data_IF_499262086703
#
_entry.id   IF_499262086703
#
_cell.length_a   1.000
_cell.length_b   1.000
_cell.length_c   1.000
_cell.angle_alpha   90.00
_cell.angle_beta   90.00
_cell.angle_gamma   90.00
#
_symmetry.space_group_name_H-M   'P 1'
#
loop_
_entity.id
_entity.type
_entity.pdbx_description
1 polymer ?
#
# COMPACT_ATOMS: atom_id res chain seq x y z
N UNK A 1 -23.02 9.07 4.97
CA UNK A 1 -21.69 8.76 5.12
C UNK A 1 -20.69 8.80 3.95
N UNK A 2 -19.56 9.18 3.58
CA UNK A 2 -18.80 8.66 2.25
C UNK A 2 -17.84 7.52 2.71
N UNK A 3 -17.74 7.16 1.31
CA UNK A 3 -16.28 6.25 1.68
C UNK A 3 -15.64 5.79 2.54
N UNK A 4 -14.89 7.09 2.53
CA UNK A 4 -13.36 7.58 3.24
C UNK A 4 -14.00 7.84 4.35
N UNK A 5 -15.44 8.21 5.05
CA UNK A 5 -15.61 8.70 6.49
C UNK A 5 -15.45 7.04 7.07
N UNK A 6 -16.41 5.90 6.06
CA UNK A 6 -16.79 5.03 6.49
C UNK A 6 -15.64 4.47 7.23
N UNK A 7 -14.61 3.76 5.88
CA UNK A 7 -13.39 3.40 6.41
C UNK A 7 -12.15 3.89 7.42
N UNK A 8 -12.50 5.50 7.72
CA UNK A 8 -11.82 5.67 9.04
C UNK A 8 -12.30 5.19 10.39
N UNK A 9 -14.04 5.56 10.10
CA UNK A 9 -14.85 4.80 11.12
C UNK A 9 -14.30 3.56 11.30
N UNK A 10 -14.51 2.59 10.36
CA UNK A 10 -14.19 1.39 10.99
C UNK A 10 -12.72 0.97 10.87
N UNK A 11 -11.85 1.82 11.34
CA UNK A 11 -10.53 1.73 11.96
C UNK A 11 -9.59 1.47 10.64
N UNK A 12 -9.84 2.06 9.39
CA UNK A 12 -9.31 1.86 7.91
C UNK A 12 -9.34 0.73 8.10
N UNK A 13 -10.17 -0.33 7.69
CA UNK A 13 -10.72 -1.91 6.95
C UNK A 13 -10.76 -1.24 5.74
N UNK A 14 -10.45 -2.28 4.78
CA UNK A 14 -10.44 -2.06 3.32
C UNK A 14 -12.02 -1.66 3.03
N UNK A 15 -12.57 -0.55 1.59
CA UNK A 15 -13.58 -0.56 1.52
C UNK A 15 -14.27 -1.36 1.22
N UNK A 16 -14.58 -2.61 0.65
CA UNK A 16 -15.09 -3.67 0.50
C UNK A 16 -14.90 -4.23 1.51
N UNK A 17 -14.43 -4.66 2.82
CA UNK A 17 -15.31 -4.75 3.82
C UNK A 17 -15.74 -3.88 4.81
N UNK A 18 -15.87 -2.73 4.15
CA UNK A 18 -16.41 -1.79 5.01
C UNK A 18 -18.04 -1.51 4.38
N UNK A 19 -17.97 -1.85 3.41
CA UNK A 19 -19.24 -2.07 2.20
C UNK A 19 -20.36 -3.34 2.89
N UNK A 20 -19.43 -4.44 3.11
CA UNK A 20 -19.87 -5.79 3.03
C UNK A 20 -20.77 -5.56 4.73
N UNK A 21 -20.12 -4.75 5.52
CA UNK A 21 -20.66 -4.89 7.05
C UNK A 21 -21.47 -3.86 7.19
N UNK A 22 -22.01 -3.12 5.89
CA UNK A 22 -23.32 -2.08 5.85
C UNK A 22 -24.40 -3.03 4.84
N UNK A 23 -24.35 -3.98 3.94
CA UNK A 23 -24.73 -4.33 3.28
C UNK A 23 -25.90 -5.45 3.93
N UNK A 24 -24.53 -6.11 4.80
CA UNK A 24 -24.86 -7.45 5.27
C UNK A 24 -25.85 -6.86 6.35
N UNK A 25 -25.90 -5.87 7.14
CA UNK A 25 -26.70 -5.50 8.16
C UNK A 25 -26.10 -5.34 9.57
N UNK A 26 -24.11 -6.01 9.70
CA UNK A 26 -23.45 -6.12 10.72
C UNK A 26 -23.04 -4.37 11.35
N UNK A 27 -23.34 -3.66 10.80
CA UNK A 27 -23.65 -2.30 11.12
C UNK A 27 -24.92 -1.59 10.54
N UNK A 28 -25.20 -1.24 11.74
CA UNK A 28 -26.80 -0.64 11.51
C UNK A 28 -26.87 1.05 11.86
N UNK A 29 -27.59 1.72 11.62
CA UNK A 29 -27.48 3.29 11.67
C UNK A 29 -27.05 4.22 10.70
N UNK A 30 -25.83 3.81 9.82
CA UNK A 30 -24.77 4.15 8.33
C UNK A 30 -25.46 3.94 7.50
N UNK A 31 -25.38 4.94 6.23
CA UNK A 31 -26.05 4.70 5.15
C UNK A 31 -25.07 5.21 3.99
N UNK A 32 -24.48 4.68 3.56
CA UNK A 32 -23.39 4.56 2.59
C UNK A 32 -23.69 5.79 1.59
N UNK A 33 -23.26 6.86 1.07
CA UNK A 33 -23.25 7.70 0.03
C UNK A 33 -22.52 7.27 -1.15
N UNK A 34 -22.92 6.11 -2.06
CA UNK A 34 -22.45 5.27 -3.27
C UNK A 34 -21.92 6.47 -3.90
N UNK A 35 -20.98 7.53 -3.90
CA UNK A 35 -20.68 8.46 -5.22
C UNK A 35 -19.68 7.58 -6.07
N UNK A 36 -20.11 7.01 -6.81
CA UNK A 36 -19.25 5.95 -7.88
C UNK A 36 -18.42 6.99 -8.75
N UNK A 37 -17.54 8.03 -8.44
CA UNK A 37 -17.24 9.16 -10.01
C UNK A 37 -15.72 8.27 -10.02
N UNK A 38 -15.53 6.85 -9.80
CA UNK A 38 -14.88 6.24 -10.81
C UNK A 38 -13.53 6.46 -10.54
N UNK A 39 -13.24 7.27 -9.70
CA UNK A 39 -11.78 7.27 -8.88
C UNK A 39 -11.43 6.55 -7.70
N UNK A 40 -10.22 5.40 -8.23
CA UNK A 40 -10.23 4.59 -6.79
C UNK A 40 -9.49 5.09 -6.11
N UNK A 41 -9.86 4.29 -4.81
CA UNK A 41 -10.18 4.99 -3.45
C UNK A 41 -8.82 4.90 -3.18
N UNK A 42 -7.95 6.38 -2.42
CA UNK A 42 -6.76 6.46 -1.80
C UNK A 42 -7.04 7.09 -0.89
N UNK A 43 -5.92 6.72 0.17
CA UNK A 43 -5.72 6.50 1.43
C UNK A 43 -4.30 7.49 2.39
N UNK A 44 -3.78 8.09 2.44
CA UNK A 44 -2.47 8.23 2.66
C UNK A 44 -1.59 7.39 3.89
N UNK A 45 -3.02 7.19 5.10
CA UNK A 45 -2.54 6.40 6.11
C UNK A 45 -2.44 5.23 5.84
N UNK A 46 -3.10 4.89 4.92
CA UNK A 46 -3.35 3.40 4.23
C UNK A 46 -2.30 2.77 3.35
N UNK A 47 -1.62 3.91 2.35
CA UNK A 47 -0.91 3.97 1.55
C UNK A 47 0.34 3.62 2.82
N UNK A 48 1.09 4.51 3.65
CA UNK A 48 2.28 4.52 4.36
C UNK A 48 2.56 3.62 5.40
N UNK A 49 1.07 2.74 5.96
CA UNK A 49 1.06 2.05 7.14
C UNK A 49 1.14 0.67 6.90
N UNK A 50 0.26 0.39 5.46
CA UNK A 50 0.24 -0.70 4.86
C UNK A 50 0.97 -1.25 3.21
N UNK A 51 1.61 -0.13 2.88
CA UNK A 51 2.26 -0.40 2.20
C UNK A 51 3.53 -1.72 2.52
N UNK A 52 3.39 -2.58 1.10
CA UNK A 52 3.94 -4.30 1.08
C UNK A 52 5.42 -3.61 0.65
N UNK A 53 6.26 -3.74 1.18
CA UNK A 53 7.87 -3.75 0.26
C UNK A 53 7.18 -4.91 -0.81
N UNK A 54 8.04 -4.28 -2.40
CA UNK A 54 8.10 -5.18 -2.98
C UNK A 54 9.24 -6.24 -2.41
N UNK A 55 8.93 -7.33 -3.49
CA UNK A 55 9.84 -8.50 -2.67
C UNK A 55 11.19 -8.09 -3.64
N UNK A 56 12.35 -8.46 -2.66
CA UNK A 56 13.65 -7.78 -3.53
C UNK A 56 14.37 -8.97 -3.61
N UNK A 57 14.69 -9.11 -5.07
CA UNK A 57 15.27 -10.81 -4.95
C UNK A 57 16.68 -10.71 -4.73
N UNK A 58 16.42 -12.42 -3.85
CA UNK A 58 17.55 -12.77 -3.01
C UNK A 58 18.87 -13.12 -4.28
N UNK A 59 18.58 -13.18 -5.44
CA UNK A 59 20.07 -12.68 -6.11
C UNK A 59 19.80 -11.83 -6.99
N UNK A 60 21.16 -11.54 -7.87
CA UNK A 60 21.75 -9.83 -8.85
C UNK A 60 21.14 -10.78 -9.72
N UNK A 61 20.46 -9.64 -10.39
CA UNK A 61 19.56 -9.65 -11.47
C UNK A 61 20.44 -9.05 -12.81
N UNK A 62 21.50 -8.14 -12.26
CA UNK A 62 22.01 -7.72 -13.14
C UNK A 62 23.14 -8.56 -13.74
N UNK A 63 23.53 -7.70 -14.86
CA UNK A 63 25.09 -9.00 -15.73
C UNK A 63 26.26 -8.73 -14.62
N UNK A 64 26.91 -9.37 -14.78
CA UNK A 64 28.52 -9.55 -14.14
C UNK A 64 29.53 -8.72 -14.90
N UNK A 65 30.36 -8.11 -14.68
CA UNK A 65 31.87 -7.72 -15.73
C UNK A 65 32.17 -9.22 -16.16
N UNK A 66 32.46 -9.24 -17.29
CA UNK A 66 32.73 -10.31 -17.56
C UNK A 66 34.33 -10.52 -18.23
N UNK A 67 35.68 -9.04 -17.71
CA UNK A 67 36.66 -8.66 -18.05
C UNK A 67 36.95 -8.41 -16.91
N UNK A 68 38.46 -8.83 -16.38
CA UNK A 68 39.19 -8.12 -15.31
C UNK A 68 39.11 -6.25 -15.33
N UNK A 69 38.51 -5.59 -13.92
CA UNK A 69 38.42 -4.47 -14.03
C UNK A 69 37.36 -3.36 -14.62
N UNK A 70 36.73 -4.67 -15.13
CA UNK A 70 35.12 -3.92 -16.00
C UNK A 70 34.15 -3.27 -15.57
N UNK A 71 34.27 -3.77 -14.03
CA UNK A 71 33.03 -2.91 -13.18
C UNK A 71 34.48 -2.99 -11.89
N UNK A 72 33.76 -1.80 -11.45
CA UNK A 72 34.67 -1.82 -9.87
C UNK A 72 33.22 -0.66 -8.99
N UNK A 73 33.10 -1.20 -7.97
CA UNK A 73 32.13 -0.73 -6.64
C UNK A 73 33.00 -0.44 -5.69
N UNK A 74 33.33 1.20 -5.36
CA UNK A 74 33.48 1.09 -4.04
C UNK A 74 32.26 2.07 -3.21
N UNK A 75 32.63 1.71 -2.02
CA UNK A 75 32.09 2.66 -0.82
C UNK A 75 32.91 3.46 0.27
N UNK A 76 32.49 4.23 0.64
CA UNK A 76 33.03 4.84 1.72
C UNK A 76 32.50 4.73 3.05
N UNK A 77 33.49 4.45 4.27
CA UNK A 77 33.10 4.01 5.93
C UNK A 77 32.80 4.76 6.23
N UNK A 78 31.87 5.58 7.23
CA UNK A 78 32.54 6.56 8.32
C UNK A 78 31.05 6.92 9.26
N UNK A 79 31.09 7.79 9.41
CA UNK A 79 32.52 8.27 10.87
C UNK A 79 32.36 6.84 11.97
N UNK A 80 33.78 6.93 12.23
CA UNK A 80 33.78 5.94 13.36
C UNK A 80 33.23 6.51 14.72
#
# INVERSE_FOLDING_TARGET
>A
VTVREMHRLMGHCSVDVAKRMLTNGFATGLRLEMSDDGQPFFCDACTYAKATRKPISRVRQSDRAKEFGGEVHSDIWGPA
#
